data_IF_169038402910
#
_entry.id   IF_169038402910
#
_cell.length_a   1.000
_cell.length_b   1.000
_cell.length_c   1.000
_cell.angle_alpha   90.00
_cell.angle_beta   90.00
_cell.angle_gamma   90.00
#
_symmetry.space_group_name_H-M   'P 1'
#
loop_
_entity.id
_entity.type
_entity.pdbx_description
1 polymer ?
#
# COMPACT_ATOMS: atom_id res chain seq x y z
N UNK A 1 6.28 17.44 12.81
CA UNK A 1 5.38 18.24 12.25
C UNK A 1 3.71 17.63 11.69
N UNK A 2 2.95 17.37 11.77
CA UNK A 2 2.19 16.34 11.31
C UNK A 2 1.19 17.24 10.25
N UNK A 3 1.42 17.02 9.06
CA UNK A 3 0.45 17.59 8.22
C UNK A 3 -1.21 17.28 8.32
N UNK A 4 -1.77 18.28 8.42
CA UNK A 4 -3.18 18.58 8.62
C UNK A 4 -3.73 16.77 8.23
N UNK A 5 -4.05 16.39 9.07
CA UNK A 5 -4.79 14.98 9.22
C UNK A 5 -6.21 15.59 9.34
N UNK A 6 -7.05 16.19 7.81
CA UNK A 6 -8.61 16.34 7.50
C UNK A 6 -9.31 15.03 8.69
N UNK A 7 -9.43 16.07 9.36
CA UNK A 7 -10.13 15.55 11.04
C UNK A 7 -11.92 15.10 10.46
N UNK A 8 -11.87 14.24 10.12
CA UNK A 8 -13.18 13.65 9.73
C UNK A 8 -13.98 14.31 10.24
N UNK A 9 -15.24 14.31 10.25
CA UNK A 9 -16.63 14.76 10.73
C UNK A 9 -17.12 13.85 11.75
N UNK A 10 -16.92 14.42 12.89
CA UNK A 10 -18.23 13.12 14.37
C UNK A 10 -19.02 12.69 13.75
N UNK A 11 -20.30 13.45 12.90
CA UNK A 11 -21.01 13.11 12.01
C UNK A 11 -21.26 12.73 11.11
N UNK A 12 -20.19 12.61 10.67
CA UNK A 12 -20.16 11.76 9.13
C UNK A 12 -19.51 10.12 9.62
N UNK A 13 -18.76 10.14 10.82
CA UNK A 13 -18.32 9.14 11.33
C UNK A 13 -19.43 8.34 11.92
N UNK A 14 -20.49 8.59 12.61
CA UNK A 14 -21.48 8.22 13.07
C UNK A 14 -22.22 7.71 12.20
N UNK A 15 -22.79 8.41 11.49
CA UNK A 15 -23.48 7.92 9.98
C UNK A 15 -22.97 7.14 9.40
N UNK A 16 -21.90 7.46 9.36
CA UNK A 16 -20.97 5.88 7.99
C UNK A 16 -20.63 4.60 9.27
N UNK A 17 -21.10 4.88 10.74
CA UNK A 17 -20.80 3.97 11.49
C UNK A 17 -21.83 3.04 11.60
N UNK A 18 -23.35 3.70 12.10
CA UNK A 18 -24.55 3.67 11.72
C UNK A 18 -25.12 2.31 10.79
N UNK A 19 -24.54 2.62 9.35
CA UNK A 19 -24.90 2.27 8.27
C UNK A 19 -24.17 1.05 8.01
N UNK A 20 -22.81 0.91 8.54
CA UNK A 20 -22.12 -0.01 8.61
C UNK A 20 -22.22 -0.96 9.39
N UNK A 21 -22.71 -0.89 10.98
CA UNK A 21 -23.34 -1.12 11.89
C UNK A 21 -24.73 -2.31 11.64
N UNK A 22 -25.25 -2.16 10.31
CA UNK A 22 -26.49 -3.14 9.85
C UNK A 22 -26.23 -4.20 8.81
N UNK A 23 -24.82 -3.57 7.97
CA UNK A 23 -24.53 -4.58 7.50
C UNK A 23 -23.78 -5.83 7.77
N UNK A 24 -22.88 -5.22 8.92
CA UNK A 24 -22.07 -6.15 10.21
C UNK A 24 -23.12 -7.44 10.68
N UNK A 25 -23.90 -6.61 11.02
CA UNK A 25 -25.71 -7.54 11.57
C UNK A 25 -26.13 -8.80 10.66
N UNK A 26 -26.33 -8.12 9.62
CA UNK A 26 -26.88 -8.74 8.84
C UNK A 26 -25.07 -10.37 8.08
N UNK A 27 -23.95 -9.58 8.00
CA UNK A 27 -23.04 -10.39 7.60
C UNK A 27 -21.74 -10.13 9.04
N UNK A 28 -21.56 -10.87 10.18
CA UNK A 28 -20.56 -10.38 10.72
C UNK A 28 -19.28 -10.46 10.15
N UNK A 29 -18.96 -11.04 8.74
CA UNK A 29 -17.53 -11.10 8.39
C UNK A 29 -17.46 -9.81 7.63
N UNK A 30 -18.67 -8.71 7.41
CA UNK A 30 -18.12 -7.42 6.94
C UNK A 30 -17.94 -6.66 7.58
N UNK A 31 -17.22 -7.10 8.92
CA UNK A 31 -17.15 -5.62 10.16
C UNK A 31 -16.14 -4.79 9.57
N UNK A 32 -16.31 -3.52 10.22
CA UNK A 32 -15.00 -2.86 10.53
C UNK A 32 -15.35 -1.85 11.35
N UNK A 33 -13.40 -1.60 11.87
CA UNK A 33 -13.55 -0.82 12.75
C UNK A 33 -13.48 0.46 12.21
N UNK A 34 -13.42 1.47 13.97
CA UNK A 34 -13.71 2.61 13.09
C UNK A 34 -12.47 3.70 12.64
N UNK A 35 -10.95 3.06 12.73
CA UNK A 35 -9.97 3.51 12.21
C UNK A 35 -10.28 3.22 10.42
N UNK A 36 -10.47 1.96 10.62
CA UNK A 36 -11.10 2.07 8.70
C UNK A 36 -12.18 2.64 8.22
N UNK A 37 -13.14 2.91 9.56
CA UNK A 37 -14.07 4.09 8.52
C UNK A 37 -13.73 5.36 8.27
N UNK A 38 -12.80 5.79 9.55
CA UNK A 38 -12.05 7.09 9.32
C UNK A 38 -11.13 7.09 7.54
N UNK A 39 -10.37 6.09 7.69
CA UNK A 39 -9.43 6.39 6.36
C UNK A 39 -10.63 6.15 5.06
N UNK A 40 -11.61 5.11 4.73
CA UNK A 40 -12.73 5.74 3.83
C UNK A 40 -13.72 7.19 4.15
N UNK A 41 -13.67 7.21 5.03
CA UNK A 41 -14.34 8.90 5.07
C UNK A 41 -13.20 10.23 4.55
N UNK A 42 -11.85 9.62 4.78
CA UNK A 42 -11.00 10.65 4.27
C UNK A 42 -10.74 10.73 2.98
N UNK A 43 -10.80 9.40 2.29
CA UNK A 43 -10.31 9.13 0.90
C UNK A 43 -11.63 9.38 -0.26
N UNK A 44 -12.77 9.44 0.75
CA UNK A 44 -14.05 9.24 -0.37
C UNK A 44 -14.95 10.53 -0.06
N UNK A 45 -13.94 11.09 1.19
CA UNK A 45 -15.02 12.74 1.33
C UNK A 45 -17.03 12.86 2.04
N UNK A 46 -17.06 11.84 1.59
CA UNK A 46 -18.61 11.82 1.90
C UNK A 46 -19.14 10.67 2.93
N UNK A 47 -20.21 10.78 3.27
CA UNK A 47 -20.67 9.60 4.15
C UNK A 47 -21.05 8.07 3.20
N UNK A 48 -21.82 8.62 2.01
CA UNK A 48 -22.44 7.52 0.90
C UNK A 48 -21.13 7.10 0.00
N UNK A 49 -20.41 7.82 -0.82
CA UNK A 49 -18.77 7.57 -1.18
C UNK A 49 -18.30 6.52 -0.28
N UNK A 50 -18.00 6.89 0.89
CA UNK A 50 -17.06 5.77 1.39
C UNK A 50 -17.82 4.70 1.94
N UNK A 51 -19.00 4.67 2.07
CA UNK A 51 -20.16 3.36 2.29
C UNK A 51 -19.85 2.68 0.74
N UNK A 52 -20.79 3.24 -0.45
CA UNK A 52 -20.52 2.50 -1.34
C UNK A 52 -18.50 2.15 -1.88
N UNK A 53 -18.05 2.65 -1.49
CA UNK A 53 -16.36 2.26 -1.40
C UNK A 53 -16.46 1.01 -0.53
N UNK A 54 -16.64 0.99 0.86
CA UNK A 54 -16.66 -0.33 1.61
C UNK A 54 -17.16 -1.39 1.19
N UNK A 55 -18.48 -1.47 0.57
CA UNK A 55 -19.45 -2.51 0.23
C UNK A 55 -18.47 -3.25 -1.03
N UNK A 56 -17.95 -1.85 -1.99
CA UNK A 56 -17.28 -2.40 -3.58
C UNK A 56 -16.10 -3.17 -2.85
N UNK A 57 -15.27 -2.83 -1.80
CA UNK A 57 -14.20 -3.42 -1.40
C UNK A 57 -14.35 -5.53 -1.24
N UNK A 58 -15.43 -4.92 -0.04
CA UNK A 58 -15.49 -6.22 0.52
C UNK A 58 -16.18 -7.15 -0.43
N UNK A 59 -16.71 -6.96 -0.90
CA UNK A 59 -17.01 -7.61 -2.55
C UNK A 59 -16.51 -8.05 -3.48
N UNK A 60 -14.90 -7.18 -3.18
CA UNK A 60 -14.15 -7.78 -4.39
C UNK A 60 -13.09 -8.02 -3.49
N UNK A 61 -13.23 -8.42 -1.88
CA UNK A 61 -11.94 -9.24 -1.47
C UNK A 61 -12.63 -10.56 -1.13
N UNK A 62 -13.72 -10.78 -1.28
CA UNK A 62 -14.77 -12.57 -1.49
C UNK A 62 -14.66 -12.84 -3.20
N UNK A 63 -14.81 -12.25 -4.00
CA UNK A 63 -14.47 -12.82 -5.17
C UNK A 63 -13.42 -12.77 -5.89
N UNK A 64 -12.19 -12.02 -5.30
CA UNK A 64 -10.47 -12.08 -5.52
C UNK A 64 -9.79 -13.00 -4.40
N UNK A 65 -10.90 -13.57 -4.07
CA UNK A 65 -10.39 -14.83 -2.61
C UNK A 65 -9.31 -14.34 -1.84
N UNK A 66 -9.40 -12.76 -1.16
CA UNK A 66 -8.58 -12.62 -0.35
C UNK A 66 -7.79 -13.28 0.51
N UNK A 67 -8.59 -13.96 1.08
CA UNK A 67 -8.54 -15.19 2.14
C UNK A 67 -7.35 -16.02 1.88
N UNK A 68 -7.36 -16.78 0.62
CA UNK A 68 -6.73 -17.91 0.09
C UNK A 68 -5.65 -17.51 -0.84
N UNK A 69 -5.11 -16.15 -0.76
CA UNK A 69 -4.06 -15.78 -1.70
C UNK A 69 -2.70 -16.57 -1.16
N UNK A 70 -2.47 -16.66 0.17
CA UNK A 70 -0.81 -17.08 1.08
C UNK A 70 -0.59 -19.01 0.55
N UNK A 71 -1.97 -19.27 -0.03
CA UNK A 71 -1.82 -20.53 -0.39
C UNK A 71 -1.36 -20.98 -2.05
N UNK A 72 -1.81 -19.62 -2.87
CA UNK A 72 -1.70 -19.73 -4.08
C UNK A 72 -0.20 -19.89 -4.59
N UNK A 73 0.12 -20.60 -6.13
CA UNK A 73 1.10 -20.61 -5.94
C UNK A 73 1.71 -19.37 -6.51
N UNK A 74 1.28 -18.82 -7.01
CA UNK A 74 1.84 -16.97 -7.68
C UNK A 74 2.34 -16.33 -6.21
N UNK A 75 1.85 -16.68 -4.95
CA UNK A 75 2.71 -16.06 -3.53
C UNK A 75 4.42 -16.66 -3.65
N UNK A 76 4.67 -18.12 -3.90
CA UNK A 76 5.26 -18.74 -3.46
C UNK A 76 6.60 -18.13 -4.84
N UNK A 77 5.86 -18.30 -6.04
CA UNK A 77 6.42 -17.91 -7.63
C UNK A 77 7.19 -16.87 -7.42
N UNK A 78 6.61 -15.53 -6.24
CA UNK A 78 6.96 -14.36 -6.36
C UNK A 78 7.72 -13.76 -5.09
N UNK A 79 7.94 -14.56 -4.39
CA UNK A 79 8.32 -14.30 -2.92
C UNK A 79 10.40 -12.85 -3.15
N UNK A 80 11.15 -13.50 -3.87
CA UNK A 80 12.11 -12.70 -4.37
C UNK A 80 11.77 -10.92 -4.83
N UNK A 81 10.99 -11.10 -5.23
CA UNK A 81 9.99 -9.69 -5.98
C UNK A 81 9.91 -8.62 -4.93
N UNK A 82 9.29 -8.88 -3.54
CA UNK A 82 9.28 -8.16 -2.41
C UNK A 82 9.19 -8.69 -1.20
N UNK A 83 8.88 -8.20 0.15
CA UNK A 83 9.64 -9.17 1.39
C UNK A 83 8.20 -7.86 2.81
N UNK A 84 7.72 -8.32 3.33
CA UNK A 84 7.32 -7.72 4.60
C UNK A 84 8.10 -7.71 5.70
N UNK A 85 8.67 -7.25 5.77
CA UNK A 85 9.65 -6.87 7.04
C UNK A 85 9.52 -7.17 8.22
N UNK A 86 10.06 -7.46 8.88
CA UNK A 86 9.50 -8.30 10.61
C UNK A 86 9.87 -6.68 11.40
N UNK A 87 10.95 -5.81 10.70
CA UNK A 87 10.93 -4.92 11.36
C UNK A 87 9.79 -3.41 10.89
N UNK A 88 10.14 -2.37 12.31
CA UNK A 88 9.38 -1.19 11.39
C UNK A 88 9.77 -0.05 10.82
N UNK A 89 9.70 0.50 10.12
CA UNK A 89 10.11 2.41 9.95
C UNK A 89 9.76 2.66 11.87
N UNK A 90 10.79 3.87 11.60
CA UNK A 90 10.98 4.88 12.85
C UNK A 90 9.38 5.56 13.28
N UNK A 91 8.62 5.45 12.64
CA UNK A 91 7.15 6.15 13.04
C UNK A 91 5.63 4.71 13.41
N UNK A 92 6.70 3.22 13.07
CA UNK A 92 6.13 2.14 13.57
C UNK A 92 5.63 1.34 12.28
N UNK A 93 5.51 2.08 11.22
CA UNK A 93 4.82 1.52 10.27
C UNK A 93 5.39 -0.16 9.79
N UNK A 94 4.68 -0.90 9.35
CA UNK A 94 4.83 -2.24 8.61
C UNK A 94 5.87 -1.80 7.17
N UNK A 95 6.60 -2.14 6.88
CA UNK A 95 7.91 -1.98 5.78
C UNK A 95 7.09 -2.91 4.67
N UNK A 96 6.89 -2.54 3.67
CA UNK A 96 6.91 -3.44 2.47
C UNK A 96 8.37 -3.08 1.47
N UNK A 97 9.59 -4.15 1.75
CA UNK A 97 10.81 -3.90 0.80
C UNK A 97 10.29 -4.58 -0.54
N UNK A 98 11.10 -3.92 -1.77
CA UNK A 98 10.81 -4.54 -3.06
C UNK A 98 11.95 -3.97 -3.54
N UNK A 99 12.92 -4.72 -3.67
CA UNK A 99 14.14 -4.92 -4.96
C UNK A 99 13.73 -4.88 -6.24
N UNK A 100 13.76 -3.83 -6.91
CA UNK A 100 13.13 -3.92 -8.50
C UNK A 100 14.30 -4.13 -9.25
N UNK A 101 15.09 -5.02 -8.93
CA UNK A 101 16.59 -5.92 -9.90
C UNK A 101 15.00 -7.03 -10.39
N UNK A 102 14.22 -7.27 -9.54
CA UNK A 102 14.01 -9.03 -9.17
C UNK A 102 12.86 -9.00 -10.09
N UNK A 103 12.41 -7.52 -11.32
CA UNK A 103 11.68 -7.48 -11.91
C UNK A 103 11.83 -7.53 -13.29
N UNK A 104 10.74 -8.37 -14.32
CA UNK A 104 11.01 -8.20 -15.61
C UNK A 104 10.04 -8.10 -15.83
N UNK A 105 9.87 -7.05 -16.54
CA UNK A 105 8.31 -6.59 -17.33
C UNK A 105 7.73 -7.70 -18.49
N UNK A 106 8.92 -8.07 -19.12
CA UNK A 106 8.94 -9.61 -20.56
C UNK A 106 8.34 -10.28 -19.73
N UNK A 107 8.85 -10.80 -18.64
CA UNK A 107 8.54 -12.45 -18.52
C UNK A 107 7.39 -12.59 -17.35
N UNK A 108 6.76 -11.66 -16.77
CA UNK A 108 5.53 -11.45 -15.73
C UNK A 108 4.40 -12.30 -16.08
N UNK A 109 3.31 -12.68 -15.42
CA UNK A 109 2.61 -12.91 -15.60
C UNK A 109 1.62 -11.56 -14.29
N UNK A 110 1.18 -10.74 -15.15
CA UNK A 110 0.50 -9.50 -14.53
C UNK A 110 -0.69 -10.25 -12.98
N UNK A 111 -1.51 -11.10 -13.61
CA UNK A 111 -2.85 -11.58 -12.80
C UNK A 111 -1.74 -12.24 -11.29
N UNK A 112 -0.40 -13.21 -11.68
CA UNK A 112 -0.01 -13.60 -10.27
C UNK A 112 0.50 -12.51 -9.77
N UNK A 113 1.10 -12.05 -10.00
CA UNK A 113 2.25 -10.77 -9.74
C UNK A 113 0.78 -9.92 -9.14
N UNK A 114 -0.11 -9.20 -9.62
CA UNK A 114 -1.03 -8.56 -8.75
C UNK A 114 -1.75 -9.18 -7.73
N UNK A 115 -1.45 -10.17 -7.32
CA UNK A 115 -2.41 -11.22 -6.42
C UNK A 115 -1.09 -11.37 -5.75
N UNK A 116 0.12 -11.29 -5.97
CA UNK A 116 1.56 -10.94 -5.24
C UNK A 116 1.54 -9.70 -4.48
N UNK A 117 0.87 -8.57 -5.17
CA UNK A 117 1.06 -7.26 -4.72
C UNK A 117 -0.12 -7.32 -3.42
N UNK A 118 -1.41 -8.26 -3.90
CA UNK A 118 -2.39 -7.94 -3.06
C UNK A 118 -1.67 -8.62 -1.84
N UNK A 119 -1.28 -9.43 -1.64
CA UNK A 119 -0.88 -10.44 -0.62
C UNK A 119 0.39 -9.96 0.48
N UNK A 120 1.38 -8.80 -0.31
CA UNK A 120 2.13 -8.44 -0.02
C UNK A 120 1.46 -6.89 1.08
N UNK A 121 0.28 -6.48 0.62
CA UNK A 121 -0.77 -5.61 1.22
C UNK A 121 -1.37 -5.99 2.46
N UNK A 122 -1.68 -7.24 2.27
CA UNK A 122 -2.57 -7.96 3.22
C UNK A 122 -2.07 -8.39 4.40
N UNK A 123 -0.37 -8.66 3.92
CA UNK A 123 0.12 -9.16 5.34
C UNK A 123 0.66 -8.28 6.31
N UNK A 124 1.16 -6.52 5.31
CA UNK A 124 1.92 -5.73 6.26
C UNK A 124 0.53 -5.08 6.77
N UNK A 125 -0.44 -5.26 6.28
CA UNK A 125 -1.70 -4.51 7.28
C UNK A 125 -2.11 -5.20 8.17
N UNK A 126 -1.78 -6.64 8.09
CA UNK A 126 -2.26 -7.62 9.40
C UNK A 126 -1.11 -7.41 10.53
N UNK A 127 0.08 -6.57 10.14
CA UNK A 127 0.94 -6.10 11.38
C UNK A 127 0.85 -4.53 11.71
N UNK A 128 -0.21 -3.96 11.27
CA UNK A 128 -0.67 -2.38 11.71
C UNK A 128 -0.87 -2.65 12.76
N UNK A 129 -0.87 -1.76 13.63
CA UNK A 129 -1.36 -1.15 15.42
C UNK A 129 -2.14 -0.17 15.08
N UNK A 130 -3.17 -0.30 14.86
CA UNK A 130 -3.86 1.16 14.42
C UNK A 130 -4.31 2.25 15.23
N UNK A 131 -3.97 1.66 16.54
CA UNK A 131 -4.47 2.97 17.66
C UNK A 131 -2.87 3.59 17.29
N UNK A 132 -1.64 3.15 16.99
CA UNK A 132 -0.63 3.77 16.98
C UNK A 132 -0.55 4.48 15.47
N UNK A 133 -0.58 3.63 14.48
CA UNK A 133 -0.54 3.94 13.15
C UNK A 133 -1.14 2.79 12.36
N UNK A 134 -2.22 3.11 11.41
CA UNK A 134 -2.86 2.24 10.27
C UNK A 134 -2.03 2.46 9.03
N UNK A 135 -1.06 3.23 8.76
CA UNK A 135 0.25 3.08 7.23
C UNK A 135 0.78 2.29 7.22
N UNK A 136 1.40 1.97 6.28
CA UNK A 136 2.49 1.65 5.74
C UNK A 136 3.30 2.21 4.91
N UNK A 137 4.97 1.61 5.04
CA UNK A 137 5.84 2.29 4.66
C UNK A 137 6.10 1.33 3.62
N UNK A 138 6.57 1.58 1.76
CA UNK A 138 7.01 1.07 0.90
C UNK A 138 8.07 1.90 0.52
N UNK A 139 9.08 0.42 0.46
CA UNK A 139 10.44 0.46 -0.08
C UNK A 139 10.78 0.38 -1.15
N UNK A 140 11.14 0.85 -2.33
CA UNK A 140 11.33 1.00 -3.61
C UNK A 140 13.13 0.58 -3.82
N UNK A 141 13.95 -0.47 -3.25
CA UNK A 141 15.52 -0.23 -3.67
C UNK A 141 15.60 -0.51 -5.45
N UNK A 142 15.93 0.74 -5.82
CA UNK A 142 16.47 0.79 -7.60
C UNK A 142 18.03 0.07 -7.82
N UNK A 143 18.40 -0.45 -6.81
CA UNK A 143 20.09 -0.70 -6.98
C UNK A 143 19.93 -1.71 -7.92
N UNK A 144 20.92 -2.00 -9.30
CA UNK A 144 20.64 -2.25 -10.94
C UNK A 144 19.57 -2.60 -11.25
N UNK A 145 18.88 -1.36 -10.92
CA UNK A 145 17.75 -1.18 -12.12
C UNK A 145 18.00 -0.85 -13.12
N UNK A 146 17.25 -1.75 -14.04
CA UNK A 146 17.49 -1.88 -15.90
C UNK A 146 16.42 -1.61 -16.52
N UNK A 147 16.10 -1.21 -17.25
CA UNK A 147 14.68 0.03 -18.20
C UNK A 147 13.75 -1.83 -18.25
N UNK A 148 14.14 -3.07 -18.15
CA UNK A 148 13.62 -4.19 -18.33
C UNK A 148 12.77 -4.29 -16.76
N UNK A 149 13.16 -3.68 -15.89
CA UNK A 149 12.32 -3.38 -14.49
C UNK A 149 11.24 -2.54 -14.30
N UNK A 150 11.31 -1.92 -15.75
CA UNK A 150 9.79 -0.60 -15.16
C UNK A 150 8.99 -0.94 -15.84
N UNK A 151 8.09 -1.17 -15.21
CA UNK A 151 6.90 -2.10 -15.24
C UNK A 151 5.22 -0.80 -15.39
N UNK A 152 4.88 -0.30 -15.70
CA UNK A 152 3.70 0.79 -15.93
C UNK A 152 2.60 -0.09 -15.94
N UNK A 153 2.64 -1.30 -15.94
CA UNK A 153 1.37 -1.41 -15.83
C UNK A 153 0.93 -1.94 -14.62
N UNK A 154 2.09 -2.66 -13.78
CA UNK A 154 2.16 -3.07 -12.28
C UNK A 154 2.00 -1.47 -11.58
N UNK A 155 2.65 -0.76 -12.07
CA UNK A 155 2.58 0.71 -10.86
C UNK A 155 1.47 1.26 -10.63
N UNK A 156 0.66 0.96 -12.29
CA UNK A 156 -0.87 1.48 -12.35
C UNK A 156 -1.88 0.87 -11.15
N UNK A 157 -1.52 -0.76 -11.79
CA UNK A 157 -2.00 -1.67 -10.71
C UNK A 157 -1.74 -1.22 -9.06
N UNK A 158 -0.66 -1.00 -8.37
CA UNK A 158 -0.15 -0.76 -7.03
C UNK A 158 -1.04 0.35 -6.79
N UNK A 159 -1.35 1.62 -7.67
CA UNK A 159 -1.80 3.03 -7.68
C UNK A 159 -3.19 2.37 -7.43
N UNK A 160 -3.90 2.19 -8.27
CA UNK A 160 -5.50 1.51 -8.40
C UNK A 160 -5.84 0.82 -6.73
N UNK A 161 -5.01 -0.44 -6.82
CA UNK A 161 -5.35 -0.87 -5.47
C UNK A 161 -5.14 -0.13 -3.94
N UNK A 162 -4.12 0.71 -4.35
CA UNK A 162 -4.00 1.79 -3.19
C UNK A 162 -5.15 3.27 -3.27
N UNK A 163 -5.88 3.13 -4.25
CA UNK A 163 -6.88 4.01 -4.38
C UNK A 163 -8.50 3.60 -3.94
N UNK A 164 -8.59 2.39 -4.32
CA UNK A 164 -9.53 1.84 -4.51
C UNK A 164 -9.84 0.48 -3.54
N UNK A 165 -9.00 0.01 -2.57
CA UNK A 165 -9.43 -1.24 -1.90
C UNK A 165 -8.54 -0.56 -0.76
N UNK A 166 -7.36 -0.20 -0.54
CA UNK A 166 -6.88 0.09 0.42
C UNK A 166 -6.33 1.73 0.65
N UNK A 167 -7.77 2.32 0.90
CA UNK A 167 -7.34 3.89 0.65
C UNK A 167 -6.50 4.48 1.91
N UNK A 168 -5.65 5.34 1.89
CA UNK A 168 -5.36 6.10 3.20
C UNK A 168 -3.78 5.08 3.76
N UNK A 169 -3.85 3.91 3.15
CA UNK A 169 -2.45 3.10 4.07
C UNK A 169 -1.54 3.53 3.86
N UNK A 170 -1.02 4.18 2.21
CA UNK A 170 -0.36 4.78 2.10
C UNK A 170 0.17 5.59 2.95
N UNK A 171 1.78 5.41 3.95
CA UNK A 171 2.00 6.54 4.99
C UNK A 171 3.47 7.04 4.04
N UNK A 172 4.33 6.32 3.54
CA UNK A 172 5.79 6.72 3.28
C UNK A 172 6.13 5.47 1.81
N UNK A 173 6.57 6.40 0.86
CA UNK A 173 7.13 5.37 -0.32
C UNK A 173 8.32 5.99 -0.34
N UNK A 174 9.65 5.52 0.13
CA UNK A 174 11.07 5.65 0.07
C UNK A 174 11.61 4.99 -1.39
N UNK A 175 11.98 5.70 -2.02
CA UNK A 175 12.61 5.18 -3.79
C UNK A 175 14.47 5.34 -3.01
N UNK A 176 15.02 4.44 -3.11
CA UNK A 176 16.24 4.75 -3.07
C UNK A 176 17.47 3.99 -4.37
N UNK A 177 18.53 4.46 -4.08
CA UNK A 177 19.32 3.92 -5.34
C UNK A 177 18.93 4.26 -6.77
N UNK A 178 17.91 5.06 -6.76
CA UNK A 178 17.65 5.46 -8.12
C UNK A 178 18.67 5.76 -9.44
N UNK A 179 18.57 5.55 -10.49
CA UNK A 179 19.67 5.51 -11.03
C UNK A 179 19.13 6.88 -12.07
N UNK A 180 20.33 7.37 -12.91
CA UNK A 180 19.90 8.92 -13.46
C UNK A 180 18.78 9.00 -14.38
N UNK A 181 18.78 7.50 -15.28
CA UNK A 181 17.12 7.64 -16.45
C UNK A 181 15.85 7.58 -15.44
N UNK A 182 16.18 7.37 -13.77
CA UNK A 182 14.34 7.48 -13.22
C UNK A 182 14.08 8.76 -13.05
N UNK A 183 14.80 10.01 -13.53
CA UNK A 183 14.52 11.04 -13.70
C UNK A 183 13.53 11.06 -14.88
N UNK A 184 13.67 10.80 -15.77
CA UNK A 184 12.87 10.66 -17.03
C UNK A 184 11.52 9.78 -16.52
N UNK A 185 11.65 8.86 -15.92
CA UNK A 185 10.40 7.61 -15.53
C UNK A 185 9.57 8.71 -14.34
N UNK A 186 10.06 9.39 -13.69
CA UNK A 186 9.31 9.58 -12.69
C UNK A 186 8.34 10.67 -13.10
N UNK A 187 8.38 11.51 -13.47
CA UNK A 187 7.18 12.56 -14.40
C UNK A 187 6.43 11.64 -14.50
N UNK A 188 6.51 10.91 -15.48
CA UNK A 188 5.32 9.71 -16.11
C UNK A 188 3.83 9.37 -15.11
N UNK A 189 5.30 8.74 -14.01
CA UNK A 189 4.37 7.99 -12.53
C UNK A 189 4.02 9.11 -11.74
N UNK A 190 3.94 9.90 -11.59
CA UNK A 190 4.02 11.15 -11.18
C UNK A 190 2.61 11.99 -11.52
N UNK A 191 2.38 11.97 -12.89
CA UNK A 191 0.82 11.91 -13.33
C UNK A 191 -0.20 11.38 -13.03
N UNK A 192 -0.03 10.14 -12.29
CA UNK A 192 -1.05 9.47 -12.02
C UNK A 192 -1.28 9.51 -10.38
N UNK A 193 -0.67 10.17 -9.97
CA UNK A 193 -0.72 10.40 -8.72
C UNK A 193 -1.83 11.68 -8.18
N UNK A 194 -2.49 11.47 -7.59
CA UNK A 194 -3.20 12.79 -6.44
C UNK A 194 -2.15 13.43 -5.57
N UNK A 195 -2.38 14.72 -5.25
CA UNK A 195 -1.35 15.56 -4.17
C UNK A 195 -1.19 14.39 -2.88
N UNK A 196 -1.92 13.75 -2.80
CA UNK A 196 -1.58 13.43 -1.06
C UNK A 196 -0.64 12.26 -1.50
N UNK A 197 -1.23 11.68 -2.46
CA UNK A 197 0.01 10.28 -2.65
C UNK A 197 1.59 10.78 -3.04
N UNK A 198 1.42 11.56 -3.86
CA UNK A 198 2.23 12.38 -4.53
C UNK A 198 3.80 12.63 -3.15
N UNK A 199 3.06 13.55 -2.57
CA UNK A 199 3.60 13.61 -1.02
C UNK A 199 4.23 13.27 -0.05
N UNK A 200 3.79 12.04 -0.31
CA UNK A 200 4.75 10.71 0.05
C UNK A 200 5.44 9.92 -0.36
N UNK A 201 5.99 10.57 -1.54
CA UNK A 201 7.19 9.65 -1.89
C UNK A 201 8.24 10.68 -1.63
N UNK A 202 9.78 9.60 -1.16
CA UNK A 202 10.92 10.12 -0.93
C UNK A 202 11.36 9.49 -1.25
N UNK A 203 12.17 10.20 -1.82
CA UNK A 203 14.10 9.94 -2.72
C UNK A 203 15.05 10.44 -1.75
N UNK A 204 15.72 8.56 -1.67
CA UNK A 204 16.16 8.61 -0.47
C UNK A 204 18.00 8.78 -1.09
N UNK A 205 18.90 9.43 -0.83
CA UNK A 205 20.00 9.29 -1.65
C UNK A 205 21.48 8.73 -0.95
N UNK A 206 21.01 8.55 0.20
CA UNK A 206 22.19 8.78 0.71
C UNK A 206 21.73 8.01 2.49
N UNK A 207 22.46 6.75 2.99
CA UNK A 207 22.12 6.46 4.54
C UNK A 207 21.92 7.40 5.43
N UNK A 208 22.16 8.68 5.54
CA UNK A 208 21.96 9.40 6.37
C UNK A 208 20.17 9.89 6.30
N UNK A 209 19.91 9.81 4.82
CA UNK A 209 18.52 10.33 4.63
C UNK A 209 17.54 9.06 5.01
N UNK A 210 18.06 7.91 4.80
CA UNK A 210 17.18 6.48 5.19
C UNK A 210 17.28 6.45 6.54
N UNK A 211 17.76 6.72 7.39
CA UNK A 211 17.80 7.06 8.95
C UNK A 211 16.97 7.83 9.53
N UNK A 212 16.30 8.92 8.68
CA UNK A 212 15.08 9.38 9.19
C UNK A 212 13.98 8.66 8.85
N UNK A 213 14.00 7.17 8.33
CA UNK A 213 12.68 7.05 8.19
C UNK A 213 13.14 5.23 8.64
N UNK A 214 13.56 4.70 8.57
CA UNK A 214 14.16 3.21 8.88
C UNK A 214 15.65 2.95 9.27
N UNK A 215 15.88 1.76 10.25
CA UNK A 215 17.54 1.21 10.04
C UNK A 215 17.90 0.54 8.62
N UNK A 216 18.80 1.17 8.40
CA UNK A 216 19.10 0.39 7.36
C UNK A 216 19.61 -1.00 7.36
N UNK A 217 19.61 -1.40 8.92
CA UNK A 217 19.98 -3.37 8.81
C UNK A 217 18.90 -4.05 8.97
N UNK A 218 17.54 -3.25 8.80
CA UNK A 218 16.31 -3.63 8.52
C UNK A 218 16.04 -4.37 7.14
N UNK A 219 16.70 -3.44 6.06
CA UNK A 219 16.41 -4.17 4.92
C UNK A 219 17.47 -5.89 4.31
N UNK A 220 16.61 -6.10 3.48
CA UNK A 220 17.18 -7.31 3.10
C UNK A 220 18.34 -7.26 2.51
N UNK A 221 19.66 -8.42 2.57
CA UNK A 221 20.77 -8.61 1.80
C UNK A 221 20.75 -9.58 0.95
N UNK A 222 20.02 -10.45 1.20
CA UNK A 222 19.26 -12.15 0.44
C UNK A 222 18.60 -11.73 -0.33
N UNK A 223 18.41 -10.62 -1.67
CA UNK A 223 16.88 -10.42 -1.91
C UNK A 223 17.60 -9.96 -3.46
#
# INVERSE_FOLDING_TARGET
MSGDVLTVSPEDLKALKERMQLIAEADPTQYHNEFSLRRYLRAFKTVDAAFQAILKTNKWRENYGVKDLEQQPAIQNNLLKARVLNHRDITGRPVIYIPAKNHNSSERDIDELTKFIVYCLEKACQKCFEEVTDNLCIVFDLADFSTSCMDYQLVKNLIWLLSKHYPERLGACLIMNSPAIFSTIWPVIRAWLDENTSSKIFFVNSEEELCKYLIPDILPNDM
#
